data_IF_527548664134
#
_entry.id   IF_527548664134
#
_cell.length_a   1.000
_cell.length_b   1.000
_cell.length_c   1.000
_cell.angle_alpha   90.00
_cell.angle_beta   90.00
_cell.angle_gamma   90.00
#
_symmetry.space_group_name_H-M   'P 1'
#
loop_
_entity.id
_entity.type
_entity.pdbx_description
1 polymer ?
#
# COMPACT_ATOMS: atom_id res chain seq x y z
N UNK A 1 18.56 5.98 3.16
CA UNK A 1 18.41 5.19 4.61
C UNK A 1 17.07 4.88 4.86
N UNK A 2 16.70 3.76 5.34
CA UNK A 2 15.35 3.64 5.73
C UNK A 2 14.89 4.27 6.98
N UNK A 3 13.49 4.67 7.14
CA UNK A 3 13.20 5.41 8.10
C UNK A 3 13.17 4.36 9.33
N UNK A 4 13.76 4.79 10.88
CA UNK A 4 13.32 4.40 12.08
C UNK A 4 11.76 4.09 12.54
N UNK A 5 11.21 4.93 12.08
CA UNK A 5 10.02 4.85 12.87
C UNK A 5 8.99 4.96 11.60
N UNK A 6 7.69 4.57 11.42
CA UNK A 6 6.68 4.87 11.04
C UNK A 6 5.39 5.07 11.47
N UNK A 7 4.65 6.38 11.23
CA UNK A 7 3.26 6.83 11.53
C UNK A 7 2.16 6.94 10.64
N UNK A 8 0.78 5.78 11.16
CA UNK A 8 -0.29 5.82 10.19
C UNK A 8 -1.31 6.40 10.78
N UNK A 9 -1.94 7.45 10.23
CA UNK A 9 -3.22 8.47 10.77
C UNK A 9 -4.52 7.15 10.42
N UNK A 10 -5.38 7.27 11.35
CA UNK A 10 -6.47 6.21 11.33
C UNK A 10 -7.62 6.58 12.38
N UNK A 11 -9.06 5.77 11.96
CA UNK A 11 -10.10 6.02 12.72
C UNK A 11 -9.60 5.31 14.29
N UNK A 12 -10.53 5.52 15.34
CA UNK A 12 -10.72 5.13 16.50
C UNK A 12 -10.63 3.12 16.60
N UNK A 13 -11.80 3.22 15.89
CA UNK A 13 -12.58 1.71 15.18
C UNK A 13 -11.41 1.27 14.39
N UNK A 14 -10.84 1.61 13.74
CA UNK A 14 -10.00 1.14 12.95
C UNK A 14 -8.61 0.98 13.92
N UNK A 15 -8.38 1.32 14.33
CA UNK A 15 -7.61 1.19 15.88
C UNK A 15 -7.32 0.12 16.71
N UNK A 16 -8.42 -0.25 17.30
CA UNK A 16 -9.33 -1.03 17.86
C UNK A 16 -9.41 -2.28 17.22
N UNK A 17 -9.73 -2.74 15.62
CA UNK A 17 -9.33 -3.24 15.13
C UNK A 17 -8.27 -4.05 14.76
N UNK A 18 -7.25 -3.43 14.15
CA UNK A 18 -5.82 -3.30 14.43
C UNK A 18 -5.49 -4.00 15.87
N UNK A 19 -5.50 -3.43 17.07
CA UNK A 19 -4.90 -4.32 17.95
C UNK A 19 -5.65 -5.63 18.61
N UNK A 20 -7.29 -5.48 17.89
CA UNK A 20 -7.97 -7.40 18.28
C UNK A 20 -7.08 -7.98 17.39
N UNK A 21 -7.02 -7.99 15.87
CA UNK A 21 -6.66 -8.68 15.14
C UNK A 21 -4.54 -8.91 14.97
N UNK A 22 -4.20 -7.82 15.56
CA UNK A 22 -3.02 -7.78 14.79
C UNK A 22 -2.48 -7.76 13.65
N UNK A 23 -3.08 -7.02 13.01
CA UNK A 23 -3.24 -7.47 11.52
C UNK A 23 -3.32 -5.70 10.98
N UNK A 24 -2.62 -5.78 10.13
CA UNK A 24 -2.72 -4.31 8.82
C UNK A 24 -2.89 -3.97 7.70
N UNK A 25 -4.11 -3.66 7.36
CA UNK A 25 -4.62 -3.78 6.07
C UNK A 25 -3.62 -3.10 4.91
N UNK A 26 -3.64 -3.93 4.05
CA UNK A 26 -3.15 -3.75 2.71
C UNK A 26 -4.10 -3.42 1.24
N UNK A 27 -4.71 -2.07 0.85
CA UNK A 27 -5.66 -1.87 0.38
C UNK A 27 -5.18 -1.61 -1.26
N UNK A 28 -6.26 -2.71 -2.05
CA UNK A 28 -5.84 -2.71 -3.79
C UNK A 28 -5.77 -1.30 -4.29
N UNK A 29 -4.96 -1.17 -4.90
CA UNK A 29 -4.62 0.22 -5.68
C UNK A 29 -5.57 0.99 -6.55
N UNK A 30 -6.67 0.05 -6.97
CA UNK A 30 -7.85 0.66 -7.40
C UNK A 30 -9.22 1.22 -6.55
N UNK A 31 -8.40 0.78 -5.25
CA UNK A 31 -9.48 0.98 -3.86
C UNK A 31 -8.91 2.77 -3.11
N UNK A 32 -8.11 2.95 -3.46
CA UNK A 32 -7.26 4.07 -2.57
C UNK A 32 -8.18 5.25 -3.03
N UNK A 33 -7.81 6.16 -2.39
CA UNK A 33 -8.54 7.41 -2.31
C UNK A 33 -8.13 8.30 -3.68
N UNK A 34 -6.74 8.28 -3.98
CA UNK A 34 -6.28 8.52 -5.65
C UNK A 34 -6.74 7.74 -6.81
N UNK A 35 -7.82 8.31 -7.84
CA UNK A 35 -8.46 7.62 -8.95
C UNK A 35 -7.41 7.53 -10.01
N UNK A 36 -6.29 8.41 -9.82
CA UNK A 36 -4.60 7.74 -11.03
C UNK A 36 -4.23 6.76 -9.84
N UNK A 37 -3.91 6.29 -9.04
CA UNK A 37 -3.22 5.57 -8.19
C UNK A 37 -2.53 4.21 -9.59
N UNK A 38 -1.67 4.30 -9.55
CA UNK A 38 -0.85 3.05 -10.35
C UNK A 38 -1.64 2.85 -11.96
N UNK A 39 -2.32 3.93 -12.53
CA UNK A 39 -2.70 3.55 -13.71
C UNK A 39 -1.27 3.92 -14.50
N UNK A 40 -1.20 2.92 -15.38
CA UNK A 40 -0.31 3.04 -16.79
C UNK A 40 -0.78 3.52 -18.10
N UNK A 41 -0.27 4.62 -18.33
CA UNK A 41 -0.51 5.00 -20.12
C UNK A 41 0.41 4.82 -20.53
N UNK A 42 0.21 3.68 -21.73
CA UNK A 42 0.87 2.91 -22.82
C UNK A 42 0.17 3.05 -24.11
N UNK A 43 1.11 3.64 -24.90
CA UNK A 43 0.44 4.45 -26.26
C UNK A 43 0.82 2.87 -27.06
N UNK A 44 1.59 1.73 -26.91
CA UNK A 44 1.74 0.83 -27.27
C UNK A 44 1.17 -1.02 -26.63
N UNK A 45 0.35 -0.69 -26.02
CA UNK A 45 -0.08 -1.73 -25.54
C UNK A 45 -1.93 -1.26 -24.70
N UNK A 46 -3.14 -1.41 -25.32
CA UNK A 46 -4.54 -1.43 -25.24
C UNK A 46 -4.49 -2.60 -23.69
N UNK A 47 -3.88 -1.96 -22.75
CA UNK A 47 -3.99 -2.48 -21.61
C UNK A 47 -5.13 -1.64 -20.95
N UNK A 48 -6.15 -2.20 -20.59
CA UNK A 48 -6.92 -1.24 -19.98
C UNK A 48 -6.38 -1.24 -18.21
N UNK A 49 -5.81 -0.29 -17.99
CA UNK A 49 -4.57 -0.12 -17.66
C UNK A 49 -4.93 -0.11 -16.11
N UNK A 50 -6.33 -0.08 -15.71
CA UNK A 50 -7.49 0.10 -14.11
C UNK A 50 -7.13 -1.41 -14.28
N UNK A 51 -7.04 -2.00 -14.96
CA UNK A 51 -7.14 -3.78 -14.20
C UNK A 51 -5.53 -4.16 -13.48
N UNK A 52 -4.81 -3.70 -13.94
CA UNK A 52 -3.22 -4.43 -13.34
C UNK A 52 -3.29 -3.87 -12.08
N UNK A 53 -3.68 -2.53 -11.58
CA UNK A 53 -3.61 -2.11 -10.22
C UNK A 53 -4.60 -3.07 -9.47
N UNK A 54 -5.63 -4.05 -9.91
CA UNK A 54 -6.31 -4.98 -9.58
C UNK A 54 -4.62 -5.89 -8.56
N UNK A 55 -3.80 -6.04 -8.98
CA UNK A 55 -2.37 -6.81 -8.59
C UNK A 55 -1.44 -6.09 -7.43
N UNK A 56 -1.94 -4.74 -7.39
CA UNK A 56 -0.86 -4.59 -6.35
C UNK A 56 -1.81 -3.73 -5.19
N UNK A 57 -1.19 -3.95 -4.02
CA UNK A 57 -1.84 -3.28 -2.81
C UNK A 57 -0.74 -2.88 -1.86
N UNK A 58 -1.48 -1.93 -1.25
CA UNK A 58 -0.62 -0.56 -0.15
C UNK A 58 -1.22 -0.90 0.97
N UNK A 59 -0.24 -0.43 1.92
CA UNK A 59 -0.38 -0.07 2.82
C UNK A 59 0.24 1.37 3.52
N UNK A 60 -0.09 3.05 3.42
CA UNK A 60 0.54 4.19 3.50
C UNK A 60 0.62 4.26 4.74
N UNK A 61 1.50 4.90 4.99
CA UNK A 61 2.54 5.46 6.20
C UNK A 61 2.99 6.95 5.74
N UNK A 62 3.49 7.38 6.83
CA UNK A 62 4.32 8.54 6.92
C UNK A 62 5.21 8.74 7.65
N UNK A 63 7.03 8.93 7.46
CA UNK A 63 7.97 9.04 8.85
C UNK A 63 7.94 10.26 9.47
N UNK A 64 7.25 11.40 9.43
CA UNK A 64 7.46 13.09 9.70
C UNK A 64 6.81 12.50 11.02
N UNK A 65 8.01 12.43 12.04
CA UNK A 65 7.58 12.71 13.50
C UNK A 65 6.26 14.01 14.26
N UNK A 66 6.95 15.21 13.31
CA UNK A 66 5.73 16.32 13.26
C UNK A 66 4.12 15.77 12.56
N UNK A 67 2.74 16.20 13.10
CA UNK A 67 1.51 15.84 12.98
C UNK A 67 1.38 16.96 11.83
N UNK A 68 1.04 15.79 10.83
CA UNK A 68 -0.19 17.29 9.73
C UNK A 68 -1.13 16.96 9.83
N UNK A 69 -1.54 18.72 9.70
CA UNK A 69 -3.29 19.01 9.76
C UNK A 69 -3.62 18.47 8.53
N UNK A 70 -3.58 18.02 7.06
CA UNK A 70 -3.94 17.47 5.88
C UNK A 70 -4.28 16.26 6.20
N UNK A 71 -3.84 15.18 6.98
CA UNK A 71 -3.73 14.08 7.52
C UNK A 71 -4.90 14.07 8.41
N UNK A 72 -4.73 14.60 9.49
CA UNK A 72 -5.50 14.58 10.23
C UNK A 72 -6.82 14.67 9.66
N UNK A 73 -6.97 15.81 8.58
CA UNK A 73 -8.08 16.22 7.90
C UNK A 73 -9.04 14.85 7.07
N UNK A 74 -8.44 14.52 6.73
CA UNK A 74 -8.18 13.68 5.47
C UNK A 74 -8.84 12.07 5.76
N UNK A 75 -7.86 11.55 6.63
CA UNK A 75 -7.70 10.43 7.07
C UNK A 75 -9.07 9.85 8.32
N UNK A 76 -8.97 11.23 8.93
CA UNK A 76 -9.70 10.76 10.34
C UNK A 76 -10.84 11.94 10.98
N UNK A 77 -11.42 13.22 9.80
CA UNK A 77 -11.70 13.61 10.06
C UNK A 77 -11.36 14.34 11.81
N UNK A 78 -10.23 14.40 11.50
CA UNK A 78 -9.61 15.45 12.63
C UNK A 78 -10.16 14.51 14.42
N UNK A 79 -10.83 12.95 14.09
CA UNK A 79 -11.48 12.72 15.40
C UNK A 79 -10.73 11.77 15.20
N UNK A 80 -9.63 10.91 15.11
CA UNK A 80 -9.02 9.64 15.08
C UNK A 80 -7.69 9.58 15.74
N UNK A 81 -7.05 8.43 15.23
CA UNK A 81 -5.65 8.73 15.91
C UNK A 81 -4.72 8.72 14.89
N UNK A 82 -3.27 8.71 15.35
CA UNK A 82 -1.98 8.28 14.64
C UNK A 82 -1.07 7.56 15.30
N UNK A 83 -0.55 6.17 14.68
CA UNK A 83 -0.08 5.38 15.46
C UNK A 83 1.60 5.40 15.48
N UNK A 84 2.48 5.13 15.62
CA UNK A 84 3.82 4.70 15.75
C UNK A 84 4.24 3.53 15.95
N UNK A 85 5.09 3.23 14.84
CA UNK A 85 5.83 1.75 14.95
C UNK A 85 7.33 1.93 14.66
N UNK A 86 7.85 0.91 14.67
CA UNK A 86 9.07 1.05 14.12
C UNK A 86 8.90 0.23 12.83
N UNK A 87 9.39 0.36 12.07
CA UNK A 87 9.82 0.72 10.06
C UNK A 87 9.78 -0.76 9.63
N UNK A 88 10.26 -1.97 11.06
CA UNK A 88 10.06 -3.65 10.11
C UNK A 88 8.94 -3.67 10.72
N UNK A 89 7.61 -3.88 10.27
CA UNK A 89 6.08 -3.78 10.63
C UNK A 89 6.19 -5.72 10.73
N UNK A 90 7.00 -6.20 10.04
CA UNK A 90 6.45 -7.79 9.47
C UNK A 90 7.78 -8.82 9.56
N UNK A 91 9.01 -8.13 9.99
CA UNK A 91 9.97 -9.06 10.45
C UNK A 91 10.82 -8.20 11.29
N UNK A 92 11.74 -8.94 12.20
CA UNK A 92 13.12 -8.55 12.67
C UNK A 92 13.95 -7.91 12.31
N UNK A 93 14.09 -8.11 10.84
CA UNK A 93 15.01 -7.33 10.04
C UNK A 93 14.85 -7.17 9.06
N UNK A 94 14.62 -5.73 8.17
CA UNK A 94 14.87 -5.77 7.03
C UNK A 94 15.48 -5.88 6.11
N UNK A 95 15.62 -6.83 5.17
CA UNK A 95 16.50 -7.40 4.02
C UNK A 95 16.66 -6.51 2.77
N UNK A 96 17.68 -5.99 2.92
CA UNK A 96 17.70 -4.95 1.51
C UNK A 96 18.73 -6.14 0.79
N UNK A 97 17.88 -6.76 -0.63
CA UNK A 97 18.14 -7.16 -2.45
C UNK A 97 17.93 -6.23 -2.87
N UNK A 98 19.03 -6.15 -3.81
CA UNK A 98 19.73 -5.82 -4.98
C UNK A 98 18.73 -6.29 -6.24
N UNK A 99 18.40 -5.87 -7.03
CA UNK A 99 17.46 -6.20 -8.32
C UNK A 99 17.97 -4.97 -9.42
N UNK A 100 18.32 -5.20 -10.49
CA UNK A 100 18.41 -3.87 -11.38
C UNK A 100 18.56 -2.84 -10.87
N UNK A 101 20.32 -3.11 -10.29
CA UNK A 101 20.66 -1.36 -9.82
C UNK A 101 19.32 -1.03 -8.79
N UNK A 102 18.27 -1.47 -8.35
CA UNK A 102 17.69 -1.07 -7.04
C UNK A 102 17.81 -1.91 -6.14
N UNK A 103 17.71 -1.24 -4.67
CA UNK A 103 17.70 -1.88 -3.57
C UNK A 103 16.13 -1.62 -3.07
N UNK A 104 15.57 -3.30 -3.38
CA UNK A 104 14.16 -3.17 -2.27
C UNK A 104 14.54 -4.09 -1.05
N UNK A 105 13.81 -3.08 -0.19
CA UNK A 105 13.34 -3.27 1.25
C UNK A 105 12.71 -4.58 1.15
N UNK A 106 12.90 -5.93 1.44
CA UNK A 106 11.39 -6.79 2.23
C UNK A 106 11.86 -7.29 3.38
N UNK A 107 10.58 -7.82 3.70
CA UNK A 107 10.72 -7.70 4.95
C UNK A 107 9.40 -8.99 5.81
N UNK A 108 9.04 -9.73 5.16
CA UNK A 108 8.06 -11.22 5.04
C UNK A 108 7.73 -11.06 3.80
N UNK A 109 7.55 -12.78 3.81
CA UNK A 109 6.92 -13.53 2.97
C UNK A 109 5.40 -14.33 3.59
N UNK A 110 4.24 -13.85 2.93
CA UNK A 110 3.10 -13.62 3.73
C UNK A 110 2.22 -14.97 2.24
N UNK A 111 2.31 -16.11 3.28
CA UNK A 111 1.24 -17.12 2.19
C UNK A 111 -0.57 -16.30 1.60
N UNK A 112 -0.45 -16.31 0.76
CA UNK A 112 -1.69 -15.42 0.65
C UNK A 112 -2.99 -16.53 -0.29
N UNK A 113 -3.59 -17.21 0.20
CA UNK A 113 -4.43 -17.76 -0.04
C UNK A 113 -5.48 -18.21 -0.75
N UNK A 114 -6.26 -16.57 -1.25
CA UNK A 114 -7.02 -16.09 -1.87
C UNK A 114 -7.39 -15.74 -2.84
N UNK A 115 -5.96 -15.40 -3.83
CA UNK A 115 -5.66 -15.22 -5.20
C UNK A 115 -5.60 -15.45 -6.26
N UNK A 116 -6.70 -15.59 -7.25
CA UNK A 116 -6.57 -15.95 -8.25
C UNK A 116 -6.75 -15.47 -9.71
N UNK A 117 -6.08 -15.04 -10.51
CA UNK A 117 -6.61 -14.86 -11.85
C UNK A 117 -6.32 -15.86 -13.20
N UNK A 118 -6.79 -15.53 -13.73
CA UNK A 118 -7.32 -16.63 -14.88
C UNK A 118 -6.36 -17.53 -15.48
N UNK A 119 -5.00 -16.62 -15.44
CA UNK A 119 -3.70 -16.83 -16.47
C UNK A 119 -3.11 -18.09 -15.32
N UNK A 120 -3.07 -18.33 -13.79
CA UNK A 120 -2.12 -18.43 -12.94
C UNK A 120 -3.18 -19.29 -11.77
N UNK A 121 -3.87 -20.60 -12.19
CA UNK A 121 -4.46 -21.19 -10.78
C UNK A 121 -3.55 -21.92 -9.95
N UNK A 122 -2.77 -21.56 -9.31
CA UNK A 122 -1.59 -22.24 -8.39
C UNK A 122 -2.04 -21.01 -7.10
N UNK A 123 -2.82 -22.27 -6.10
CA UNK A 123 -3.37 -21.30 -5.31
C UNK A 123 -2.64 -21.00 -3.68
N UNK A 124 -1.27 -21.21 -3.82
CA UNK A 124 -0.24 -21.42 -2.93
C UNK A 124 0.84 -20.23 -3.75
N UNK A 125 0.81 -19.40 -4.29
CA UNK A 125 1.96 -18.30 -4.38
C UNK A 125 2.06 -17.59 -3.03
N UNK A 126 3.62 -17.43 -2.70
CA UNK A 126 4.02 -16.83 -1.31
C UNK A 126 4.70 -15.11 -2.08
N UNK A 127 4.00 -14.85 -1.09
CA UNK A 127 3.92 -13.31 -1.56
C UNK A 127 4.88 -12.36 -0.69
N UNK A 128 5.72 -11.30 -0.99
CA UNK A 128 6.60 -10.63 -0.04
C UNK A 128 5.78 -9.53 -0.08
N UNK A 129 6.26 -8.96 1.33
CA UNK A 129 6.20 -7.50 2.01
C UNK A 129 7.28 -6.80 1.51
N UNK A 130 6.90 -5.81 0.45
CA UNK A 130 8.31 -5.07 0.34
C UNK A 130 8.01 -3.66 1.03
N UNK A 131 9.25 -3.24 1.57
CA UNK A 131 8.97 -1.40 1.98
C UNK A 131 9.74 -2.10 3.13
N UNK A 132 9.82 -0.31 3.58
CA UNK A 132 9.26 0.96 3.30
C UNK A 132 9.45 1.29 2.03
N UNK A 133 9.00 1.89 0.83
CA UNK A 133 9.80 2.73 0.18
C UNK A 133 8.52 4.50 0.35
N UNK A 134 9.56 5.14 0.31
CA UNK A 134 9.15 6.50 -0.31
C UNK A 134 8.89 6.98 -1.64
N UNK A 135 7.68 7.11 -1.42
CA UNK A 135 6.32 7.77 -2.33
C UNK A 135 6.86 8.73 -3.28
N UNK A 136 7.57 8.66 -4.70
CA UNK A 136 7.79 9.62 -5.46
C UNK A 136 7.22 10.79 -6.33
N UNK A 137 6.72 12.00 -5.95
CA UNK A 137 6.13 12.44 -6.15
C UNK A 137 6.62 13.03 -7.81
N UNK A 138 5.49 13.10 -8.46
CA UNK A 138 5.67 13.50 -9.91
C UNK A 138 4.54 14.88 -10.36
N UNK A 139 5.25 15.59 -11.77
CA UNK A 139 4.17 16.62 -12.47
C UNK A 139 3.28 15.49 -13.09
N UNK A 140 3.36 14.93 -13.50
CA UNK A 140 2.09 13.80 -14.47
C UNK A 140 3.01 11.99 -14.36
N UNK A 141 1.32 11.80 -14.25
CA UNK A 141 1.92 10.06 -14.21
C UNK A 141 2.05 9.48 -15.83
N UNK A 142 2.13 10.02 -16.66
CA UNK A 142 1.98 10.05 -18.27
C UNK A 142 3.62 9.56 -18.37
N UNK A 143 3.61 8.24 -19.10
CA UNK A 143 4.72 7.49 -19.37
C UNK A 143 5.79 6.96 -17.91
N UNK A 144 5.36 7.24 -16.74
CA UNK A 144 5.94 6.68 -15.66
C UNK A 144 6.25 5.59 -15.34
N UNK A 145 5.53 4.74 -15.85
CA UNK A 145 5.60 3.25 -15.81
C UNK A 145 6.11 2.42 -17.02
N UNK A 146 6.74 2.83 -17.82
CA UNK A 146 7.00 2.47 -19.23
C UNK A 146 7.55 1.26 -18.76
N UNK A 147 9.17 1.08 -17.90
CA UNK A 147 9.90 0.15 -17.32
C UNK A 147 8.97 -1.02 -17.09
N UNK A 148 7.70 -0.98 -16.24
CA UNK A 148 6.75 -1.98 -15.87
C UNK A 148 6.42 -2.89 -16.38
N UNK A 149 6.57 -2.56 -17.99
CA UNK A 149 6.56 -3.18 -18.98
C UNK A 149 7.13 -4.02 -20.10
N UNK A 150 7.69 -5.44 -19.50
CA UNK A 150 8.92 -5.43 -20.33
C UNK A 150 8.15 -6.55 -21.27
N UNK A 151 8.68 -6.78 -22.62
CA UNK A 151 8.63 -7.21 -24.00
C UNK A 151 9.56 -8.43 -23.95
N UNK A 152 9.17 -9.59 -23.34
CA UNK A 152 10.31 -10.79 -23.88
C UNK A 152 9.56 -11.46 -25.12
N UNK A 153 10.95 -10.61 -26.12
CA UNK A 153 10.69 -11.94 -27.59
C UNK A 153 11.26 -13.15 -27.13
N UNK A 154 10.38 -14.43 -27.31
CA UNK A 154 10.44 -15.77 -27.28
C UNK A 154 11.08 -15.57 -28.11
N UNK A 155 11.83 -17.08 -28.71
CA UNK A 155 12.93 -17.39 -29.80
C UNK A 155 12.33 -17.06 -30.93
N UNK A 156 13.48 -16.87 -32.18
CA UNK A 156 12.37 -16.21 -33.17
C UNK A 156 12.65 -17.44 -34.21
N UNK A 157 12.56 -18.81 -33.61
CA UNK A 157 12.22 -20.22 -34.18
C UNK A 157 10.96 -20.99 -34.04
N UNK A 158 10.30 -20.29 -33.29
CA UNK A 158 8.62 -21.09 -33.26
C UNK A 158 7.91 -19.95 -33.68
N UNK A 159 6.85 -20.57 -34.22
CA UNK A 159 5.98 -20.15 -35.93
C UNK A 159 4.69 -19.26 -35.11
N UNK A 160 4.63 -19.46 -33.50
CA UNK A 160 3.88 -18.56 -33.09
C UNK A 160 4.25 -18.00 -32.13
N UNK A 161 4.54 -16.40 -32.69
CA UNK A 161 4.55 -15.02 -32.33
C UNK A 161 4.25 -15.10 -30.79
N UNK A 162 4.28 -15.54 -29.54
CA UNK A 162 3.81 -15.71 -28.16
C UNK A 162 4.80 -14.39 -27.83
N UNK A 163 4.27 -13.44 -27.78
CA UNK A 163 4.64 -12.21 -26.76
C UNK A 163 4.43 -12.82 -25.43
N UNK A 164 5.60 -12.82 -24.78
CA UNK A 164 5.28 -12.70 -23.32
C UNK A 164 5.48 -11.65 -22.84
N UNK A 165 4.43 -10.93 -22.13
CA UNK A 165 4.50 -9.47 -21.44
C UNK A 165 4.49 -10.00 -20.16
N UNK A 166 6.17 -9.79 -18.95
CA UNK A 166 5.95 -10.00 -17.84
C UNK A 166 5.52 -8.16 -17.57
N UNK A 167 4.72 -7.95 -16.68
CA UNK A 167 4.27 -6.94 -16.13
C UNK A 167 4.79 -6.89 -14.61
N UNK A 168 5.62 -5.79 -14.43
CA UNK A 168 5.84 -5.52 -13.00
C UNK A 168 5.36 -4.96 -12.11
N UNK A 169 4.32 -5.48 -11.77
CA UNK A 169 3.24 -4.93 -10.71
C UNK A 169 4.14 -4.46 -9.34
N UNK A 170 5.12 -4.49 -9.07
CA UNK A 170 6.18 -3.87 -7.95
C UNK A 170 6.21 -2.42 -8.34
N UNK A 171 5.98 -1.84 -9.26
CA UNK A 171 6.82 -0.53 -9.68
C UNK A 171 5.00 0.55 -9.28
N UNK A 172 4.29 -0.17 -9.68
CA UNK A 172 2.78 0.40 -9.29
C UNK A 172 2.80 0.57 -7.92
N UNK A 173 2.14 2.00 -8.08
CA UNK A 173 1.80 3.11 -6.73
C UNK A 173 3.27 3.49 -6.00
N UNK A 174 4.17 3.38 -6.81
CA UNK A 174 5.64 3.89 -6.03
C UNK A 174 5.44 5.71 -6.29
N UNK A 175 4.64 6.04 -7.54
CA UNK A 175 4.96 7.12 -7.90
C UNK A 175 3.29 7.69 -7.67
N UNK A 176 3.21 9.14 -7.60
CA UNK A 176 1.77 9.85 -7.06
C UNK A 176 2.15 11.28 -7.69
N UNK A 177 1.02 11.90 -8.07
CA UNK A 177 1.22 13.01 -8.61
C UNK A 177 1.46 14.23 -7.53
N UNK A 178 2.47 15.40 -7.96
CA UNK A 178 2.63 16.16 -6.71
C UNK A 178 1.65 16.72 -5.96
N UNK A 179 0.43 16.77 -6.11
CA UNK A 179 -0.87 17.33 -5.41
C UNK A 179 -0.98 16.58 -3.99
N UNK A 180 -0.68 15.68 -3.87
CA UNK A 180 -0.56 14.82 -2.59
C UNK A 180 1.00 14.55 -1.81
N UNK A 181 1.67 15.34 -2.23
CA UNK A 181 3.17 15.91 -1.84
C UNK A 181 3.20 16.11 -0.30
N UNK A 182 1.86 16.52 -0.05
CA UNK A 182 1.92 16.55 1.95
C UNK A 182 1.77 15.86 2.87
N UNK A 183 1.59 14.65 2.08
CA UNK A 183 1.43 13.22 2.43
C UNK A 183 2.91 12.59 2.95
N UNK A 184 3.82 12.98 2.41
CA UNK A 184 5.28 12.52 2.62
C UNK A 184 4.92 11.15 3.04
N UNK A 185 4.73 10.23 1.87
CA UNK A 185 3.93 8.88 1.59
C UNK A 185 5.02 8.00 1.98
N UNK A 186 5.59 7.50 2.43
CA UNK A 186 5.85 5.75 2.36
C UNK A 186 4.89 4.37 2.41
N UNK A 187 5.49 3.15 1.78
CA UNK A 187 4.44 2.35 1.85
C UNK A 187 4.93 1.18 1.45
N UNK A 188 4.49 -0.06 2.13
CA UNK A 188 4.83 -1.48 2.17
C UNK A 188 3.73 -1.73 1.05
N UNK A 189 4.25 -2.66 0.48
CA UNK A 189 3.44 -3.10 -1.10
C UNK A 189 3.60 -4.57 -0.86
N UNK A 190 2.35 -5.20 -1.68
CA UNK A 190 2.32 -6.66 -2.02
C UNK A 190 1.92 -6.28 -3.64
N UNK A 191 3.06 -7.01 -4.05
CA UNK A 191 2.71 -7.43 -5.71
C UNK A 191 2.30 -8.70 -6.18
N UNK A 192 1.40 -8.81 -7.01
CA UNK A 192 1.51 -10.35 -7.34
C UNK A 192 1.89 -10.20 -8.95
N UNK A 193 2.21 -11.30 -9.32
CA UNK A 193 3.00 -11.44 -10.33
C UNK A 193 1.70 -11.35 -11.37
N UNK A 194 1.79 -10.87 -12.38
CA UNK A 194 1.12 -11.08 -13.96
C UNK A 194 1.74 -11.31 -15.04
N UNK A 195 1.73 -12.45 -15.64
CA UNK A 195 2.44 -13.46 -16.45
C UNK A 195 1.60 -13.05 -17.89
N UNK A 196 0.90 -12.86 -18.56
CA UNK A 196 0.41 -12.56 -19.94
C UNK A 196 0.90 -13.30 -21.13
N UNK A 197 0.32 -14.27 -21.21
CA UNK A 197 1.35 -15.27 -22.64
C UNK A 197 -0.05 -14.91 -23.97
N UNK A 198 0.86 -14.50 -24.75
CA UNK A 198 -0.82 -14.56 -26.18
C UNK A 198 0.32 -13.33 -26.97
N UNK A 199 -0.55 -13.76 -28.13
CA UNK A 199 -0.50 -12.44 -29.23
C UNK A 199 -1.04 -11.05 -28.63
N UNK A 200 -0.44 -10.03 -29.26
CA UNK A 200 -0.49 -8.43 -28.66
C UNK A 200 -1.98 -8.18 -29.20
N UNK A 201 -2.83 -8.99 -29.89
CA UNK A 201 -4.26 -9.13 -30.12
C UNK A 201 -5.31 -9.30 -28.53
N UNK A 202 -4.53 -10.86 -28.10
CA UNK A 202 -4.86 -11.15 -26.91
C UNK A 202 -4.92 -10.25 -25.48
N UNK A 203 -3.81 -9.63 -25.78
CA UNK A 203 -3.45 -8.93 -24.31
C UNK A 203 -4.21 -7.64 -24.57
N UNK A 204 -4.82 -6.92 -26.10
CA UNK A 204 -5.76 -6.08 -25.77
C UNK A 204 -7.03 -6.22 -25.50
N UNK A 205 -7.49 -7.27 -25.01
CA UNK A 205 -8.50 -8.29 -24.39
C UNK A 205 -8.79 -8.57 -23.08
N UNK A 206 -7.48 -7.85 -22.40
CA UNK A 206 -7.48 -8.23 -20.81
C UNK A 206 -8.62 -7.71 -20.22
N UNK A 207 -9.86 -7.97 -20.01
CA UNK A 207 -11.11 -7.40 -19.37
C UNK A 207 -10.78 -7.40 -17.91
N UNK A 208 -11.46 -6.35 -17.41
CA UNK A 208 -11.96 -6.55 -15.54
C UNK A 208 -11.99 -7.78 -15.13
N UNK A 209 -13.00 -8.80 -15.68
CA UNK A 209 -13.43 -9.89 -15.37
C UNK A 209 -11.96 -11.34 -14.98
N UNK A 210 -10.95 -10.80 -15.43
CA UNK A 210 -9.94 -11.42 -15.59
C UNK A 210 -8.77 -11.42 -14.82
N UNK A 211 -8.67 -10.39 -13.73
CA UNK A 211 -8.59 -10.34 -12.56
C UNK A 211 -8.92 -10.73 -11.73
N UNK A 212 -9.04 -11.60 -10.74
CA UNK A 212 -10.03 -11.53 -9.12
C UNK A 212 -9.08 -11.59 -8.41
N UNK A 213 -9.43 -10.63 -7.50
CA UNK A 213 -8.33 -10.30 -6.28
C UNK A 213 -9.19 -9.68 -5.51
N UNK A 214 -8.79 -9.90 -4.03
CA UNK A 214 -9.86 -9.38 -3.05
C UNK A 214 -9.67 -8.02 -2.90
N UNK A 215 -10.40 -6.95 -2.33
CA UNK A 215 -9.96 -5.73 -2.31
C UNK A 215 -9.01 -5.29 -1.46
N UNK A 216 -8.60 -6.28 -0.68
CA UNK A 216 -7.25 -5.37 0.83
C UNK A 216 -6.85 -7.08 1.36
N UNK A 217 -6.13 -7.02 1.60
CA UNK A 217 -5.31 -8.15 2.37
C UNK A 217 -5.00 -7.66 4.08
N UNK A 218 -4.85 -8.45 4.62
CA UNK A 218 -4.85 -8.21 5.67
C UNK A 218 -3.42 -8.99 6.67
N UNK A 219 -2.65 -8.47 6.58
CA UNK A 219 -1.14 -8.93 6.87
C UNK A 219 -0.48 -8.84 8.55
N UNK A 220 -0.64 -9.81 9.78
CA UNK A 220 -0.13 -9.47 10.93
C UNK A 220 1.28 -9.19 11.18
N UNK A 221 0.98 -7.86 11.77
CA UNK A 221 2.33 -7.43 12.48
C UNK A 221 2.69 -8.12 13.20
N UNK A 222 4.03 -7.40 12.99
CA UNK A 222 5.29 -8.00 14.37
C UNK A 222 5.46 -6.95 15.03
N UNK A 223 6.00 -5.55 14.55
CA UNK A 223 6.41 -4.69 14.97
C UNK A 223 4.65 -4.24 16.15
N UNK A 224 5.51 -4.12 17.79
CA UNK A 224 4.09 -3.07 18.40
C UNK A 224 4.28 -1.83 18.16
N UNK A 225 2.69 -0.96 18.12
CA UNK A 225 2.31 0.02 18.43
C UNK A 225 3.03 0.89 20.09
N UNK A 226 3.79 1.75 19.36
CA UNK A 226 4.68 2.30 20.37
C UNK A 226 3.72 3.51 21.59
N UNK A 227 3.46 4.55 20.20
CA UNK A 227 2.54 5.23 21.15
C UNK A 227 1.23 5.00 20.05
N UNK A 228 0.44 6.08 20.73
CA UNK A 228 -1.21 6.90 20.31
C UNK A 228 -1.09 8.05 20.70
N UNK A 229 -1.04 8.96 19.24
CA UNK A 229 -1.86 10.58 19.43
C UNK A 229 -3.15 10.55 19.23
N UNK A 230 -4.26 11.05 19.85
CA UNK A 230 -5.12 11.19 19.87
C UNK A 230 -5.25 12.34 19.08
N UNK A 231 -6.06 12.59 17.84
CA UNK A 231 -6.84 13.93 17.27
C UNK A 231 -6.94 15.27 17.41
N UNK A 232 -6.66 15.95 17.19
CA UNK A 232 -7.40 17.33 17.68
C UNK A 232 -8.53 17.50 18.64
N UNK A 233 -9.95 16.61 17.95
CA UNK A 233 -10.87 17.06 18.05
C UNK A 233 -11.53 15.37 18.49
N UNK A 234 -10.70 14.74 18.87
CA UNK A 234 -11.17 13.47 19.81
C UNK A 234 -11.30 14.49 21.13
N UNK A 235 -12.75 13.63 22.37
CA UNK A 235 -13.18 14.12 23.24
C UNK A 235 -11.96 13.42 24.43
N UNK A 236 -12.29 13.96 25.90
CA UNK A 236 -11.57 13.53 27.08
C UNK A 236 -12.95 12.11 27.24
N UNK A 237 -13.96 12.29 26.70
CA UNK A 237 -14.35 10.71 26.77
C UNK A 237 -14.32 10.07 26.06
N UNK A 238 -14.19 10.08 24.67
CA UNK A 238 -13.23 9.23 23.59
C UNK A 238 -12.01 8.71 23.87
N UNK A 239 -11.01 9.57 24.25
CA UNK A 239 -9.99 9.29 24.70
C UNK A 239 -9.83 8.00 26.06
N UNK A 240 -10.98 8.39 27.61
CA UNK A 240 -10.94 7.63 28.34
C UNK A 240 -11.95 6.16 27.76
N UNK A 241 -12.55 5.89 26.88
CA UNK A 241 -12.98 4.98 26.57
C UNK A 241 -11.84 4.08 25.58
N UNK A 242 -10.87 5.02 24.89
CA UNK A 242 -10.27 4.86 24.12
C UNK A 242 -9.01 3.88 25.56
N UNK A 243 -8.70 4.37 26.34
CA UNK A 243 -7.88 3.86 27.37
C UNK A 243 -8.53 2.49 28.07
N UNK A 244 -9.61 2.81 28.41
CA UNK A 244 -10.55 1.66 28.78
C UNK A 244 -10.06 0.09 28.35
N UNK A 245 -10.40 0.53 26.87
CA UNK A 245 -10.34 -0.52 25.80
C UNK A 245 -8.98 -1.11 26.03
N UNK A 246 -7.51 0.01 25.64
CA UNK A 246 -6.43 -1.00 25.86
C UNK A 246 -6.16 -1.41 27.31
N UNK A 247 -6.99 -1.09 28.26
CA UNK A 247 -6.62 -1.96 29.94
C UNK A 247 -6.89 -3.21 29.48
N UNK A 248 -8.36 -3.67 28.84
CA UNK A 248 -9.44 -4.69 28.65
C UNK A 248 -8.45 -5.44 28.06
N UNK A 249 -7.35 -4.81 26.62
CA UNK A 249 -6.89 -5.67 25.57
C UNK A 249 -5.45 -6.14 26.59
N UNK A 250 -4.94 -5.97 28.04
CA UNK A 250 -3.88 -5.89 28.85
C UNK A 250 -2.63 -5.14 28.02
N UNK A 251 -2.98 -4.09 27.28
CA UNK A 251 -1.90 -3.30 26.93
C UNK A 251 -1.58 -2.35 27.32
N UNK A 252 -0.14 -1.70 27.79
CA UNK A 252 -0.07 -0.03 28.09
C UNK A 252 0.92 0.73 27.33
N UNK A 253 0.06 1.41 25.88
CA UNK A 253 0.64 2.11 25.34
C UNK A 253 0.40 3.70 25.82
N UNK A 254 1.14 4.51 25.35
CA UNK A 254 1.24 6.00 25.96
C UNK A 254 0.47 6.46 24.98
N UNK A 255 -0.83 7.50 25.58
CA UNK A 255 -1.92 7.59 24.51
C UNK A 255 -1.50 9.22 24.73
N UNK A 256 -1.33 9.93 23.78
CA UNK A 256 -1.19 11.58 23.51
C UNK A 256 -2.19 12.69 23.13
N UNK A 257 -1.80 13.94 23.29
CA UNK A 257 -2.98 14.41 22.52
C UNK A 257 -2.30 15.41 21.48
N UNK A 258 -2.97 15.53 20.44
CA UNK A 258 -2.59 16.35 19.45
C UNK A 258 -2.64 18.22 19.87
N UNK A 259 -1.22 18.39 19.70
CA UNK A 259 -1.03 20.01 20.09
C UNK A 259 -1.70 20.62 18.61
N UNK A 260 -2.12 20.21 17.92
CA UNK A 260 -3.03 21.33 16.73
C UNK A 260 -4.25 21.55 17.63
N UNK A 261 -4.50 22.91 16.98
CA UNK A 261 -5.76 23.45 17.77
C UNK A 261 -6.09 23.79 16.70
N UNK A 262 -7.80 23.78 16.32
CA UNK A 262 -8.43 24.27 15.01
C UNK A 262 -9.66 24.88 15.27
N UNK A 263 -10.10 26.32 15.25
CA UNK A 263 -11.28 27.09 15.50
C UNK A 263 -11.89 26.70 14.30
N UNK A 264 -12.94 25.76 14.15
CA UNK A 264 -14.12 25.53 12.96
C UNK A 264 -14.70 26.95 13.54
N UNK A 265 -14.92 27.63 12.82
CA UNK A 265 -16.22 28.75 12.41
C UNK A 265 -17.44 28.17 12.10
N UNK A 266 -18.09 28.16 12.95
CA UNK A 266 -19.34 27.43 13.39
C UNK A 266 -20.33 28.62 11.86
N UNK A 267 -20.42 27.53 10.93
CA UNK A 267 -21.54 27.83 9.73
C UNK A 267 -22.72 27.76 10.33
#
# INVERSE_FOLDING_TARGET
MLPKYVYHYTSIETLKEIIKTNNIRFTRLDKLNDPYEGLIESDDINLSSGEIRKCAYCSCWTTKPQENLALWAMYTNMKGVRIKLKSNLFADKILLVEQENCFMPIQKIAPITSYYTIFDQQPNIIHWVYGPFKVDYVETLKDTYKCAIDNYKCNENTPDETLMHNIFTFELGQKKVNHWEYENEWRYKISLPVNISGSAYALSKISAEMIISPEFIDIPLKAKIEEILVGPEVTEQETEELNEFLKAQKLSIEIKKSDIRVNRKRT
#
